data_IF_561968467145
#
_entry.id   IF_561968467145
#
_cell.length_a   1.000
_cell.length_b   1.000
_cell.length_c   1.000
_cell.angle_alpha   90.00
_cell.angle_beta   90.00
_cell.angle_gamma   90.00
#
_symmetry.space_group_name_H-M   'P 1'
#
loop_
_entity.id
_entity.type
_entity.pdbx_description
1 polymer ?
#
# COMPACT_ATOMS: atom_id res chain seq x y z
N UNK A 1 14.19 1.72 22.79
CA UNK A 1 14.57 2.84 21.92
C UNK A 1 13.34 2.75 20.97
N UNK A 2 12.16 4.05 20.80
CA UNK A 2 11.42 3.72 19.65
C UNK A 2 12.05 4.32 18.37
N UNK A 3 12.06 2.97 17.96
CA UNK A 3 12.75 3.04 16.82
C UNK A 3 12.05 4.03 15.84
N UNK A 4 13.04 4.86 14.65
CA UNK A 4 12.00 6.30 14.09
C UNK A 4 11.19 5.69 12.77
N UNK A 5 11.77 4.05 12.58
CA UNK A 5 10.66 3.58 12.09
C UNK A 5 9.29 3.75 11.85
N UNK A 6 8.90 3.57 13.36
CA UNK A 6 7.83 3.35 13.50
C UNK A 6 6.93 4.12 14.13
N UNK A 7 7.30 6.29 14.54
CA UNK A 7 6.99 7.14 14.64
C UNK A 7 6.19 7.85 13.54
N UNK A 8 4.82 7.87 13.99
CA UNK A 8 4.36 8.84 13.15
C UNK A 8 4.82 10.00 12.43
N UNK A 9 4.21 10.48 11.43
CA UNK A 9 5.14 11.50 10.55
C UNK A 9 3.63 12.31 9.72
N UNK A 10 3.90 13.18 8.86
CA UNK A 10 2.74 13.93 8.12
C UNK A 10 3.55 13.93 6.55
N UNK A 11 3.07 13.52 5.92
CA UNK A 11 4.15 13.39 4.35
C UNK A 11 2.64 14.61 3.36
N UNK A 12 3.15 16.09 3.47
CA UNK A 12 2.56 16.34 2.76
C UNK A 12 1.48 17.38 3.58
N UNK A 13 -0.36 16.52 3.43
CA UNK A 13 -1.15 16.73 3.48
C UNK A 13 -2.15 15.40 4.44
N UNK A 14 -1.04 14.12 4.49
CA UNK A 14 -0.82 13.22 4.99
C UNK A 14 -0.70 13.01 6.04
N UNK A 15 -1.54 12.81 7.33
CA UNK A 15 -1.08 11.76 8.25
C UNK A 15 -0.78 10.58 8.28
N UNK A 16 0.42 9.86 8.95
CA UNK A 16 1.20 8.71 8.72
C UNK A 16 1.13 7.99 10.13
N UNK A 17 1.04 6.77 10.17
CA UNK A 17 1.19 6.42 12.15
C UNK A 17 2.90 5.75 11.54
N UNK A 18 3.38 5.61 10.70
CA UNK A 18 4.70 4.87 10.69
C UNK A 18 5.31 5.79 9.54
N UNK A 19 6.89 4.48 8.95
CA UNK A 19 7.50 5.70 7.61
C UNK A 19 7.95 4.35 6.86
N UNK A 20 6.85 3.05 6.80
CA UNK A 20 6.87 2.05 6.08
C UNK A 20 5.68 2.33 5.28
N UNK A 21 6.25 2.06 3.64
CA UNK A 21 5.65 2.34 2.11
C UNK A 21 5.20 1.45 1.54
N UNK A 22 4.48 0.67 1.07
CA UNK A 22 4.39 0.12 0.10
C UNK A 22 5.35 0.33 -1.09
N UNK A 23 6.00 -0.03 -1.82
CA UNK A 23 6.78 -0.08 -2.66
C UNK A 23 5.42 -0.12 -4.07
N UNK A 24 5.31 0.86 -5.16
CA UNK A 24 4.50 0.21 -6.30
C UNK A 24 5.20 -0.38 -7.19
N UNK A 25 4.23 -1.73 -7.27
CA UNK A 25 5.37 -3.03 -8.06
C UNK A 25 3.86 -3.46 -8.69
N UNK A 26 4.34 -3.68 -10.28
CA UNK A 26 2.95 -4.49 -10.86
C UNK A 26 2.60 -5.93 -10.49
N UNK A 27 1.46 -6.24 -10.39
CA UNK A 27 0.94 -7.54 -10.14
C UNK A 27 1.00 -8.68 -10.87
N UNK A 28 0.62 -8.18 -12.18
CA UNK A 28 -0.05 -8.52 -13.62
C UNK A 28 -1.43 -9.56 -13.15
N UNK A 29 -2.59 -8.97 -12.60
CA UNK A 29 -3.59 -9.66 -11.83
C UNK A 29 -4.45 -9.13 -12.56
N UNK A 30 -4.81 -8.12 -13.39
CA UNK A 30 -5.70 -7.68 -14.28
C UNK A 30 -5.86 -8.66 -15.36
N UNK A 31 -7.28 -8.89 -15.71
CA UNK A 31 -7.81 -9.44 -16.79
C UNK A 31 -7.37 -8.88 -18.40
N UNK A 32 -7.15 -9.45 -19.16
CA UNK A 32 -6.65 -9.37 -20.34
C UNK A 32 -7.84 -8.61 -21.31
N UNK A 33 -9.01 -8.60 -20.90
CA UNK A 33 -10.29 -7.81 -21.55
C UNK A 33 -10.58 -6.59 -20.92
N UNK A 34 -10.54 -6.15 -19.60
CA UNK A 34 -10.77 -4.91 -19.12
C UNK A 34 -9.74 -4.54 -18.48
N UNK A 35 -8.28 -5.11 -18.00
CA UNK A 35 -7.47 -4.51 -17.69
C UNK A 35 -8.30 -3.95 -16.20
N UNK A 36 -9.09 -4.22 -15.77
CA UNK A 36 -9.41 -3.36 -14.38
C UNK A 36 -9.26 -4.39 -12.78
N UNK A 37 -9.60 -3.13 -11.96
CA UNK A 37 -9.15 -3.73 -10.50
C UNK A 37 -10.20 -5.25 -10.37
N UNK A 38 -9.78 -6.03 -9.69
CA UNK A 38 -10.92 -7.36 -9.32
C UNK A 38 -10.26 -7.82 -7.97
N UNK A 39 -11.06 -9.16 -7.30
CA UNK A 39 -10.95 -9.39 -6.18
C UNK A 39 -9.47 -9.86 -5.74
N UNK A 40 -7.95 -10.55 -6.56
CA UNK A 40 -6.85 -10.58 -6.22
C UNK A 40 -6.29 -9.47 -5.77
N UNK A 41 -6.95 -8.16 -6.16
CA UNK A 41 -6.04 -6.43 -5.82
C UNK A 41 -6.25 -6.29 -4.28
N UNK A 42 -8.05 -6.27 -4.59
CA UNK A 42 -8.58 -6.41 -2.87
C UNK A 42 -7.80 -7.04 -2.06
N UNK A 43 -7.58 -7.94 -1.95
CA UNK A 43 -7.23 -9.34 -1.28
C UNK A 43 -5.79 -8.83 -1.23
N UNK A 44 -5.30 -8.40 -1.77
CA UNK A 44 -3.51 -8.19 -1.95
C UNK A 44 -3.50 -6.91 -1.26
N UNK A 45 -3.94 -5.70 -1.35
CA UNK A 45 -3.69 -4.88 -1.15
C UNK A 45 -4.36 -4.82 0.84
N UNK A 46 -5.60 -5.82 0.93
CA UNK A 46 -5.92 -5.59 2.73
C UNK A 46 -4.82 -6.54 3.73
N UNK A 47 -4.40 -7.43 2.74
CA UNK A 47 -3.16 -7.86 3.34
C UNK A 47 -1.74 -6.65 3.93
N UNK A 48 -1.73 -5.89 3.55
CA UNK A 48 -0.54 -4.83 4.00
C UNK A 48 -0.80 -3.57 4.73
N UNK A 49 -2.73 -3.52 4.76
CA UNK A 49 -2.93 -2.37 5.77
C UNK A 49 -3.33 -2.97 6.80
#
# INVERSE_FOLDING_TARGET
MTEALFTPFTAGAIEMANRVVMAPLTRNRADNDTAEVNDLHVEYYRQRA
#
